data_IF_257913849070
#
_entry.id   IF_257913849070
#
_cell.length_a   1.000
_cell.length_b   1.000
_cell.length_c   1.000
_cell.angle_alpha   90.00
_cell.angle_beta   90.00
_cell.angle_gamma   90.00
#
_symmetry.space_group_name_H-M   'P 1'
#
loop_
_entity.id
_entity.type
_entity.pdbx_description
1 polymer ?
#
# COMPACT_ATOMS: atom_id res chain seq x y z
N UNK A 1 -38.56 -6.55 -34.02
CA UNK A 1 -38.93 -5.73 -33.24
C UNK A 1 -38.35 -5.70 -31.38
N UNK A 2 -38.72 -6.47 -31.40
CA UNK A 2 -38.54 -7.52 -29.76
C UNK A 2 -36.69 -7.16 -29.44
N UNK A 3 -36.25 -7.85 -30.39
CA UNK A 3 -34.55 -7.08 -30.29
C UNK A 3 -34.30 -6.51 -29.41
N UNK A 4 -34.79 -5.44 -30.01
CA UNK A 4 -34.32 -3.67 -29.29
C UNK A 4 -33.89 -3.80 -27.77
N UNK A 5 -34.99 -4.82 -26.90
CA UNK A 5 -35.07 -4.74 -25.53
C UNK A 5 -34.35 -5.60 -25.00
N UNK A 6 -33.65 -6.31 -25.86
CA UNK A 6 -32.60 -7.00 -25.07
C UNK A 6 -31.34 -6.43 -24.73
N UNK A 7 -31.21 -5.26 -26.07
CA UNK A 7 -30.04 -4.66 -25.62
C UNK A 7 -29.86 -3.55 -24.08
N UNK A 8 -30.76 -3.14 -23.75
CA UNK A 8 -30.75 -2.37 -22.98
C UNK A 8 -30.54 -3.21 -21.56
N UNK A 9 -30.27 -4.18 -21.40
CA UNK A 9 -30.06 -5.40 -20.35
C UNK A 9 -28.86 -5.14 -20.28
N UNK A 10 -28.42 -5.09 -21.48
CA UNK A 10 -26.91 -5.81 -21.60
C UNK A 10 -25.97 -4.29 -20.81
N UNK A 11 -26.06 -3.32 -21.02
CA UNK A 11 -26.20 -2.14 -20.60
C UNK A 11 -26.37 -1.73 -19.54
N UNK A 12 -26.93 -1.85 -18.80
CA UNK A 12 -26.99 -2.08 -17.44
C UNK A 12 -26.22 -2.92 -16.56
N UNK A 13 -26.10 -4.04 -17.42
CA UNK A 13 -24.89 -5.19 -16.46
C UNK A 13 -23.54 -4.64 -16.28
N UNK A 14 -23.30 -3.75 -17.33
CA UNK A 14 -21.82 -3.10 -17.96
C UNK A 14 -21.80 -2.34 -16.64
N UNK A 15 -22.73 -1.41 -16.42
CA UNK A 15 -22.53 -0.40 -15.35
C UNK A 15 -21.86 -0.82 -14.24
N UNK A 16 -22.94 -1.38 -13.35
CA UNK A 16 -22.67 -2.33 -12.29
C UNK A 16 -21.37 -2.94 -12.10
N UNK A 17 -20.96 -3.57 -13.27
CA UNK A 17 -19.55 -4.10 -13.06
C UNK A 17 -18.78 -3.03 -13.20
N UNK A 18 -18.43 -1.96 -13.42
CA UNK A 18 -17.70 -0.72 -13.23
C UNK A 18 -17.45 -0.33 -11.99
N UNK A 19 -18.51 -0.27 -10.75
CA UNK A 19 -18.56 0.24 -10.02
C UNK A 19 -17.98 -0.55 -8.58
N UNK A 20 -17.66 -1.42 -9.05
CA UNK A 20 -17.26 -2.54 -7.78
C UNK A 20 -15.55 -2.18 -7.69
N UNK A 21 -14.93 -1.67 -8.81
CA UNK A 21 -13.67 -1.56 -8.74
C UNK A 21 -12.58 -0.94 -8.11
N UNK A 22 -13.48 0.42 -7.89
CA UNK A 22 -13.36 1.60 -6.98
C UNK A 22 -13.09 1.46 -5.78
N UNK A 23 -13.10 0.46 -5.08
CA UNK A 23 -12.75 0.25 -3.90
C UNK A 23 -11.54 -0.34 -3.78
N UNK A 24 -10.58 -0.73 -4.64
CA UNK A 24 -9.11 -1.48 -4.73
C UNK A 24 -8.32 -1.02 -4.50
N UNK A 25 -7.48 -1.01 -3.41
CA UNK A 25 -6.28 -0.60 -3.08
C UNK A 25 -5.32 -0.77 -4.08
N UNK A 26 -4.46 0.43 -4.28
CA UNK A 26 -3.26 -0.04 -5.14
C UNK A 26 -1.98 -0.23 -4.53
N UNK A 27 -1.71 -0.76 -5.01
CA UNK A 27 0.30 -1.09 -4.42
C UNK A 27 1.73 -0.07 -5.23
N UNK A 28 1.82 0.75 -4.35
CA UNK A 28 2.92 1.73 -5.05
C UNK A 28 4.51 1.04 -4.25
N UNK A 29 5.04 1.05 -5.72
CA UNK A 29 6.75 0.81 -6.10
C UNK A 29 7.38 2.03 -4.91
N UNK A 30 8.29 1.02 -3.69
CA UNK A 30 8.94 2.31 -3.35
C UNK A 30 10.33 1.64 -3.56
N UNK A 31 11.40 2.16 -2.75
CA UNK A 31 12.72 1.99 -2.72
C UNK A 31 13.50 2.08 -1.43
N UNK A 32 13.65 1.02 -0.48
CA UNK A 32 14.08 0.80 0.72
C UNK A 32 15.84 1.68 0.94
N UNK A 33 16.24 2.53 1.63
CA UNK A 33 17.35 3.34 1.02
C UNK A 33 18.10 2.35 2.37
N UNK A 34 17.91 2.16 3.77
CA UNK A 34 18.65 1.74 4.82
C UNK A 34 16.99 1.65 5.90
N UNK A 35 17.85 1.13 7.21
CA UNK A 35 16.72 1.27 8.80
C UNK A 35 17.72 1.25 9.19
N UNK A 36 17.50 1.84 10.16
CA UNK A 36 17.77 2.39 11.41
C UNK A 36 17.25 2.49 12.98
N UNK A 37 17.89 2.17 13.86
CA UNK A 37 17.02 1.93 15.25
C UNK A 37 17.56 3.00 16.07
N UNK A 38 16.83 3.53 16.37
CA UNK A 38 16.90 5.01 17.05
C UNK A 38 16.00 5.09 18.47
N UNK A 39 16.38 5.20 19.49
CA UNK A 39 15.59 5.09 20.71
C UNK A 39 14.45 4.28 21.15
N UNK A 40 14.62 3.10 20.46
CA UNK A 40 13.29 2.39 20.16
C UNK A 40 12.25 2.39 19.28
N UNK A 41 12.72 3.31 18.01
CA UNK A 41 11.59 3.61 17.00
C UNK A 41 12.80 2.89 15.49
N UNK A 42 12.07 1.97 14.94
CA UNK A 42 12.64 1.59 13.75
C UNK A 42 12.21 2.59 12.57
N UNK A 43 13.38 3.35 12.29
CA UNK A 43 13.09 3.67 10.95
C UNK A 43 13.65 3.70 9.76
N UNK A 44 13.16 3.35 8.69
CA UNK A 44 13.34 3.07 7.76
C UNK A 44 13.23 4.54 6.48
N UNK A 45 14.10 4.93 5.55
CA UNK A 45 14.34 5.58 4.67
C UNK A 45 14.14 5.26 3.41
N UNK A 46 12.79 5.59 3.16
CA UNK A 46 12.34 5.01 1.26
C UNK A 46 12.15 6.35 0.62
N UNK A 47 12.13 6.42 -0.95
CA UNK A 47 11.93 6.81 -1.78
C UNK A 47 10.58 5.99 -2.73
N UNK A 48 9.33 7.32 -2.66
CA UNK A 48 8.29 6.81 -4.15
C UNK A 48 8.79 7.88 -5.30
N UNK A 49 9.11 7.53 -6.12
CA UNK A 49 8.96 8.41 -7.28
C UNK A 49 10.17 9.50 -7.13
N UNK A 50 10.15 10.32 -7.26
CA UNK A 50 10.72 11.57 -6.56
C UNK A 50 10.98 11.76 -5.24
N UNK A 51 9.57 11.57 -4.50
CA UNK A 51 9.29 12.18 -3.16
C UNK A 51 10.50 11.19 -1.88
N UNK A 52 11.06 11.18 -0.90
CA UNK A 52 11.47 11.12 0.06
C UNK A 52 10.26 11.24 1.90
N UNK A 53 10.36 9.87 2.19
CA UNK A 53 9.38 10.11 3.05
C UNK A 53 10.40 8.70 4.21
N UNK A 54 10.01 9.00 5.16
CA UNK A 54 10.30 8.09 6.58
C UNK A 54 9.37 6.80 6.96
N UNK A 55 9.32 5.79 6.80
CA UNK A 55 8.59 4.75 7.95
C UNK A 55 8.84 4.48 9.05
N UNK A 56 8.13 4.70 10.29
CA UNK A 56 8.30 4.54 11.45
C UNK A 56 7.61 3.84 12.47
N UNK A 57 8.30 2.87 13.55
CA UNK A 57 7.50 1.58 14.03
C UNK A 57 8.16 1.36 15.29
N UNK A 58 7.52 1.23 15.96
CA UNK A 58 8.01 0.45 17.63
C UNK A 58 8.83 -0.90 17.58
N UNK A 59 9.76 -0.97 18.02
CA UNK A 59 10.32 -1.82 18.01
C UNK A 59 9.75 -2.76 19.00
N UNK A 60 9.77 -3.71 18.39
CA UNK A 60 8.98 -4.94 19.39
C UNK A 60 7.49 -5.13 19.22
N UNK A 61 7.14 -4.19 18.26
CA UNK A 61 5.41 -4.45 17.97
C UNK A 61 5.59 -5.11 17.18
N UNK A 62 3.91 -5.83 17.11
CA UNK A 62 3.95 -7.10 16.03
C UNK A 62 3.91 -6.29 14.17
N UNK A 63 4.26 -6.58 13.65
CA UNK A 63 4.79 -6.26 11.99
C UNK A 63 6.10 -4.79 11.74
N UNK A 64 6.89 -4.64 13.36
CA UNK A 64 7.82 -3.59 12.94
C UNK A 64 8.87 -4.46 12.68
N UNK A 65 9.70 -4.45 11.54
CA UNK A 65 10.77 -5.22 11.18
C UNK A 65 11.60 -4.15 10.44
N UNK A 66 12.81 -4.18 10.60
CA UNK A 66 13.85 -3.36 9.89
C UNK A 66 14.01 -4.04 8.62
N UNK A 67 14.22 -3.25 7.39
CA UNK A 67 14.15 -3.42 6.01
C UNK A 67 15.09 -3.28 5.55
N UNK A 68 15.85 -3.76 5.06
CA UNK A 68 17.04 -3.58 3.83
C UNK A 68 16.65 -3.49 2.86
N UNK A 69 17.70 -2.24 2.22
CA UNK A 69 17.84 -1.45 1.11
C UNK A 69 17.53 -2.46 -0.20
N UNK A 70 16.13 -1.77 -1.01
CA UNK A 70 16.05 -2.67 -2.21
C UNK A 70 14.74 -1.94 -2.44
N UNK A 71 13.85 -2.85 -3.34
CA UNK A 71 12.94 -2.60 -3.41
C UNK A 71 11.47 -3.00 -3.06
N UNK A 72 10.16 -2.44 -2.51
CA UNK A 72 9.19 -3.28 -2.06
C UNK A 72 8.06 -2.60 -2.55
N UNK A 73 6.67 -2.59 -1.82
CA UNK A 73 5.50 -2.02 -2.67
C UNK A 73 4.65 -1.45 -1.43
N UNK A 74 4.24 -0.73 -1.17
CA UNK A 74 3.44 0.15 -0.12
C UNK A 74 1.87 0.30 -0.64
N UNK A 75 1.33 -0.15 0.68
CA UNK A 75 0.14 0.02 0.61
C UNK A 75 -0.28 1.39 1.49
N UNK A 76 -1.38 2.23 1.17
CA UNK A 76 -1.63 3.44 2.31
C UNK A 76 -2.71 3.14 2.39
N UNK A 77 -2.99 3.10 3.79
CA UNK A 77 -4.29 2.62 4.31
C UNK A 77 -5.41 4.01 4.78
N UNK A 78 -6.47 3.78 4.07
CA UNK A 78 -7.34 4.65 4.02
C UNK A 78 -7.56 5.38 5.22
N UNK A 79 -7.50 4.89 6.41
CA UNK A 79 -8.01 6.31 7.39
C UNK A 79 -6.73 6.56 7.89
N UNK A 80 -6.96 7.09 9.05
CA UNK A 80 -5.58 7.77 10.00
C UNK A 80 -6.02 7.92 11.40
N UNK A 81 -6.07 6.80 12.20
CA UNK A 81 -6.95 6.32 13.07
C UNK A 81 -5.95 6.74 14.60
N UNK A 82 -4.70 6.82 13.92
CA UNK A 82 -4.01 7.43 15.73
C UNK A 82 -3.99 8.50 16.26
N UNK A 83 -3.94 8.79 17.65
CA UNK A 83 -3.97 10.01 18.20
C UNK A 83 -2.84 10.81 17.30
N UNK A 84 -2.05 10.25 16.85
CA UNK A 84 -0.84 11.23 16.01
C UNK A 84 -0.89 11.64 14.86
N UNK A 85 -0.39 12.44 13.76
CA UNK A 85 -0.53 12.87 12.28
C UNK A 85 -0.16 11.66 12.03
N UNK A 86 -0.01 10.10 11.73
CA UNK A 86 0.19 9.29 11.42
C UNK A 86 -0.12 8.53 10.19
N UNK A 87 -0.05 8.15 9.03
CA UNK A 87 -0.61 7.64 8.18
C UNK A 87 -0.03 6.35 7.79
N UNK A 88 -1.02 5.48 8.34
CA UNK A 88 -0.41 3.92 8.25
C UNK A 88 -0.38 3.40 6.96
N UNK A 89 0.46 2.19 7.09
CA UNK A 89 1.17 2.32 5.48
C UNK A 89 1.46 0.34 5.63
N UNK A 90 1.04 -0.10 5.20
CA UNK A 90 1.57 -1.95 4.85
C UNK A 90 2.97 -1.71 3.40
N UNK A 91 3.80 -2.79 3.99
CA UNK A 91 5.14 -3.18 3.07
C UNK A 91 4.77 -4.12 2.75
N UNK A 92 5.20 -4.58 1.62
CA UNK A 92 4.97 -5.78 1.01
C UNK A 92 6.23 -6.36 0.17
N UNK A 93 7.07 -6.94 0.20
CA UNK A 93 8.03 -7.69 -0.81
C UNK A 93 7.18 -7.13 -2.20
N UNK A 94 8.66 -6.90 -3.07
CA UNK A 94 7.96 -7.05 -4.27
C UNK A 94 8.05 -8.25 -4.83
N UNK A 95 7.00 -8.68 -5.66
CA UNK A 95 6.62 -9.62 -6.03
C UNK A 95 7.87 -10.32 -7.31
N UNK A 96 7.64 -11.74 -7.14
CA UNK A 96 8.67 -12.54 -7.63
C UNK A 96 8.34 -12.35 -9.55
N UNK A 97 6.95 -13.47 -9.53
CA UNK A 97 6.46 -12.95 -10.50
C UNK A 97 4.83 -11.71 -10.76
N UNK A 98 4.92 -12.20 -12.18
CA UNK A 98 3.82 -11.58 -12.80
C UNK A 98 2.79 -11.17 -12.12
N UNK A 99 1.99 -12.58 -11.42
CA UNK A 99 0.41 -12.62 -10.94
C UNK A 99 1.19 -13.18 -9.46
N UNK A 100 2.07 -13.26 -8.78
CA UNK A 100 1.93 -12.99 -7.67
C UNK A 100 1.95 -11.85 -6.57
N UNK A 101 1.04 -12.28 -5.56
CA UNK A 101 1.64 -10.80 -4.50
C UNK A 101 2.63 -11.08 -3.87
N UNK A 102 2.89 -9.71 -3.45
CA UNK A 102 4.42 -9.64 -2.64
C UNK A 102 3.42 -10.14 -1.40
N UNK A 103 4.88 -10.66 -0.29
CA UNK A 103 4.32 -11.01 1.20
C UNK A 103 4.16 -9.80 1.82
N UNK A 104 3.40 -9.87 2.35
CA UNK A 104 3.29 -8.61 3.46
C UNK A 104 4.43 -8.90 4.71
N UNK A 105 5.47 -7.67 4.55
CA UNK A 105 6.25 -7.92 5.87
C UNK A 105 6.30 -6.80 6.88
N UNK A 106 5.89 -5.67 6.84
CA UNK A 106 4.86 -5.10 8.20
C UNK A 106 4.42 -3.84 7.73
N UNK A 107 4.06 -3.22 9.20
CA UNK A 107 3.23 -2.13 9.26
C UNK A 107 3.76 -1.42 9.48
N UNK A 108 3.63 0.08 9.48
CA UNK A 108 4.02 1.30 9.45
C UNK A 108 3.82 2.79 9.25
N UNK A 109 4.23 3.62 10.08
CA UNK A 109 3.53 4.94 10.47
C UNK A 109 4.52 5.63 8.80
N UNK A 110 4.04 6.53 8.03
CA UNK A 110 4.30 7.23 7.29
C UNK A 110 4.40 8.80 7.16
N UNK A 111 5.62 8.79 7.20
CA UNK A 111 6.05 10.09 7.42
C UNK A 111 6.55 11.23 6.25
N UNK A 112 5.86 11.94 6.16
CA UNK A 112 6.93 13.14 5.00
C UNK A 112 8.21 13.86 5.32
N UNK A 113 9.08 13.74 4.37
CA UNK A 113 10.26 14.19 4.96
C UNK A 113 10.01 15.70 4.32
#
# INVERSE_FOLDING_TARGET
MKIRITLFFVLAVFLLSGAVRAAAQEKSAITVKGSELSNGVVIVDVVKGAKAYELQCNQGAPGCASLKSGKYQMVELPTNTGMYECHDVQIFSESAGSTETGKKIGEYCLIEK
#
